data_IF_232128906831
#
_entry.id   IF_232128906831
#
_cell.length_a   1.000
_cell.length_b   1.000
_cell.length_c   1.000
_cell.angle_alpha   90.00
_cell.angle_beta   90.00
_cell.angle_gamma   90.00
#
_symmetry.space_group_name_H-M   'P 1'
#
loop_
_entity.id
_entity.type
_entity.pdbx_description
1 polymer ?
#
# COMPACT_ATOMS: atom_id res chain seq x y z
N UNK A 1 20.66 62.72 -36.56
CA UNK A 1 20.02 62.30 -38.28
C UNK A 1 21.31 61.12 -38.82
N UNK A 2 20.81 60.21 -38.40
CA UNK A 2 20.42 58.94 -39.52
C UNK A 2 21.43 58.95 -40.64
N UNK A 3 21.92 57.38 -40.22
CA UNK A 3 22.17 56.44 -41.36
C UNK A 3 23.05 55.63 -41.28
N UNK A 4 23.15 54.43 -41.48
CA UNK A 4 22.00 53.09 -42.13
C UNK A 4 21.98 51.75 -41.51
N UNK A 5 21.19 51.06 -41.39
CA UNK A 5 20.91 49.90 -40.36
C UNK A 5 21.17 48.80 -41.48
N UNK A 6 21.71 47.76 -41.36
CA UNK A 6 21.96 45.87 -42.01
C UNK A 6 22.31 45.15 -40.75
N UNK A 7 21.33 44.76 -40.24
CA UNK A 7 22.05 42.77 -39.91
C UNK A 7 20.44 42.71 -39.21
N UNK A 8 19.85 42.37 -40.14
CA UNK A 8 18.35 41.79 -39.90
C UNK A 8 18.26 40.60 -39.83
N UNK A 9 17.78 39.04 -39.38
CA UNK A 9 17.47 38.06 -39.51
C UNK A 9 18.66 37.09 -39.58
N UNK A 10 18.94 36.21 -38.06
CA UNK A 10 18.74 34.51 -38.90
C UNK A 10 18.34 33.55 -37.15
N UNK A 11 17.52 33.14 -37.35
CA UNK A 11 16.87 32.24 -36.27
C UNK A 11 17.21 31.83 -35.00
N UNK A 12 16.35 32.02 -34.31
CA UNK A 12 14.95 31.57 -33.53
C UNK A 12 14.87 30.10 -34.55
N UNK A 13 15.54 28.89 -33.95
CA UNK A 13 15.09 27.69 -34.09
C UNK A 13 16.55 26.71 -33.11
N UNK A 14 16.46 25.78 -32.43
CA UNK A 14 17.30 25.24 -31.60
C UNK A 14 17.33 26.06 -30.02
N UNK A 15 16.84 25.46 -29.05
CA UNK A 15 16.68 24.10 -28.15
C UNK A 15 15.28 23.50 -27.45
N UNK A 16 14.58 23.16 -28.05
CA UNK A 16 12.84 23.18 -27.81
C UNK A 16 13.69 21.47 -28.04
N UNK A 17 13.98 20.82 -28.78
CA UNK A 17 14.54 19.75 -28.33
C UNK A 17 15.22 18.93 -26.68
N UNK A 18 14.65 19.58 -25.88
CA UNK A 18 15.18 18.84 -24.41
C UNK A 18 13.52 17.80 -24.82
N UNK A 19 14.65 16.42 -25.25
CA UNK A 19 13.37 15.64 -25.51
C UNK A 19 12.59 15.35 -24.11
N UNK A 20 11.11 15.51 -23.75
CA UNK A 20 10.07 15.37 -23.32
C UNK A 20 10.20 13.49 -23.26
N UNK A 21 11.49 13.03 -22.39
CA UNK A 21 11.46 11.75 -22.45
C UNK A 21 10.02 11.31 -21.16
N UNK A 22 9.17 11.67 -21.70
CA UNK A 22 8.11 10.86 -20.36
C UNK A 22 8.57 9.93 -19.80
N UNK A 23 8.90 9.76 -18.51
CA UNK A 23 9.13 8.75 -18.05
C UNK A 23 7.84 7.90 -17.74
N UNK A 24 7.61 6.63 -18.40
CA UNK A 24 6.56 6.27 -18.66
C UNK A 24 6.76 5.52 -16.96
N UNK A 25 5.56 5.92 -16.00
CA UNK A 25 5.51 5.57 -14.77
C UNK A 25 5.09 4.44 -14.72
N UNK A 26 5.39 3.15 -14.93
CA UNK A 26 4.41 2.33 -14.41
C UNK A 26 3.67 2.01 -13.26
N UNK A 27 2.51 2.43 -13.45
CA UNK A 27 1.45 2.53 -12.11
C UNK A 27 1.65 0.95 -11.82
N UNK A 28 1.81 1.52 -10.22
CA UNK A 28 2.45 -0.06 -9.35
C UNK A 28 1.20 -0.08 -8.55
N UNK A 29 1.45 -1.44 -7.99
CA UNK A 29 0.00 -1.96 -7.37
C UNK A 29 0.80 -1.95 -5.76
N UNK A 30 0.28 -1.41 -5.29
CA UNK A 30 0.68 -1.16 -3.60
C UNK A 30 -0.40 -1.91 -2.78
N UNK A 31 -0.52 -2.02 -1.07
CA UNK A 31 -1.32 -1.98 -0.45
C UNK A 31 -1.00 -1.92 0.69
N UNK A 32 -1.59 -1.62 1.87
CA UNK A 32 -1.06 -1.41 3.23
C UNK A 32 -2.63 -1.88 4.17
N UNK A 33 -2.09 -2.67 5.44
CA UNK A 33 -3.24 -2.70 6.07
C UNK A 33 -2.59 -2.60 7.36
N UNK A 34 -3.32 -1.08 8.54
CA UNK A 34 -3.48 -0.49 9.32
C UNK A 34 -3.90 -1.65 10.65
N UNK A 35 -3.91 -2.24 11.66
CA UNK A 35 -4.69 -2.73 12.69
C UNK A 35 -5.16 -1.42 13.06
N UNK A 36 -6.52 -1.67 13.69
CA UNK A 36 -7.04 -0.72 14.20
C UNK A 36 -7.41 -1.48 15.94
N UNK A 37 -7.67 -2.46 15.79
CA UNK A 37 -8.08 -3.61 16.87
C UNK A 37 -8.20 -4.54 16.65
N UNK A 38 -7.59 -5.09 18.24
CA UNK A 38 -7.79 -6.77 18.22
C UNK A 38 -8.46 -7.28 19.35
N UNK A 39 -9.00 -8.56 19.32
CA UNK A 39 -10.05 -9.53 19.97
C UNK A 39 -9.78 -10.73 19.99
N UNK A 40 -9.73 -11.07 21.52
CA UNK A 40 -9.94 -12.59 21.63
C UNK A 40 -11.17 -13.42 21.72
N UNK A 41 -11.47 -14.70 21.37
CA UNK A 41 -12.49 -15.47 21.72
C UNK A 41 -12.12 -16.62 20.99
N UNK A 42 -12.63 -17.63 22.35
CA UNK A 42 -12.45 -18.91 22.14
C UNK A 42 -10.79 -20.04 21.45
N UNK A 43 -9.70 -19.23 21.91
CA UNK A 43 -8.55 -19.25 20.68
C UNK A 43 -8.14 -18.78 19.66
N UNK A 44 -9.14 -17.66 19.18
CA UNK A 44 -9.12 -17.27 18.00
C UNK A 44 -8.70 -15.42 18.48
N UNK A 45 -7.82 -15.33 17.52
CA UNK A 45 -7.78 -13.61 17.66
C UNK A 45 -7.99 -13.10 16.44
N UNK A 46 -8.57 -11.74 16.56
CA UNK A 46 -9.32 -10.95 15.39
C UNK A 46 -8.33 -10.20 15.14
N UNK A 47 -7.89 -9.84 14.43
CA UNK A 47 -7.20 -8.18 14.14
C UNK A 47 -7.85 -7.43 12.86
N UNK A 48 -9.01 -6.21 13.56
CA UNK A 48 -9.85 -5.67 12.96
C UNK A 48 -8.59 -4.27 12.19
N UNK A 49 -8.90 -3.94 10.81
CA UNK A 49 -7.70 -3.06 10.62
C UNK A 49 -8.54 -2.39 9.29
N UNK A 50 -7.77 -1.37 8.23
CA UNK A 50 -8.31 -0.75 7.47
C UNK A 50 -7.11 -1.10 6.36
N UNK A 51 -7.77 -1.87 5.12
CA UNK A 51 -6.89 -1.96 3.54
C UNK A 51 -6.84 -0.79 3.35
N UNK A 52 -5.62 -0.12 2.76
CA UNK A 52 -5.37 1.43 2.11
C UNK A 52 -4.56 1.03 0.78
N UNK A 53 -5.29 1.36 -0.69
CA UNK A 53 -4.70 0.86 -1.41
C UNK A 53 -3.80 2.02 -1.86
N UNK A 54 -2.66 2.15 -1.65
CA UNK A 54 -0.98 3.14 -1.67
C UNK A 54 -0.56 3.14 -2.96
N UNK A 55 -0.68 2.21 -4.23
CA UNK A 55 -0.29 2.18 -5.35
C UNK A 55 -1.23 3.31 -6.36
N UNK A 56 -1.30 3.12 -7.73
CA UNK A 56 -1.40 3.80 -9.06
C UNK A 56 -2.39 2.56 -9.82
N UNK A 57 -2.51 1.40 -9.59
CA UNK A 57 -4.07 0.80 -10.06
C UNK A 57 -5.13 0.30 -8.90
N UNK A 58 -5.95 -0.04 -10.26
CA UNK A 58 -7.60 -0.61 -9.04
C UNK A 58 -7.10 -1.88 -8.46
N UNK A 59 -7.65 -2.55 -7.74
CA UNK A 59 -7.64 -3.67 -7.57
C UNK A 59 -8.90 -4.09 -7.07
N UNK A 60 -8.93 -5.45 -7.14
CA UNK A 60 -10.50 -6.00 -7.50
C UNK A 60 -10.22 -7.49 -6.25
N UNK A 61 -9.09 -7.67 -5.99
CA UNK A 61 -9.25 -8.68 -5.16
C UNK A 61 -7.44 -8.73 -4.57
N UNK A 62 -7.12 -9.01 -3.29
CA UNK A 62 -5.84 -9.63 -3.32
C UNK A 62 -5.83 -11.13 -3.12
N UNK A 63 -5.06 -11.93 -3.86
CA UNK A 63 -5.16 -13.46 -4.55
C UNK A 63 -4.26 -14.22 -3.12
N UNK A 64 -3.19 -13.50 -2.98
CA UNK A 64 -2.81 -13.58 -1.92
C UNK A 64 -1.70 -12.91 -0.71
N UNK A 65 -1.63 -12.85 0.45
CA UNK A 65 -1.26 -11.69 1.34
C UNK A 65 -0.69 -12.86 2.56
N UNK A 66 1.09 -13.11 3.01
CA UNK A 66 1.17 -13.61 4.10
C UNK A 66 0.82 -12.22 5.08
N UNK A 67 0.31 -12.60 6.25
CA UNK A 67 0.23 -11.53 7.55
C UNK A 67 0.91 -12.37 8.58
N UNK A 68 1.45 -11.33 9.61
CA UNK A 68 1.86 -11.62 10.85
C UNK A 68 1.03 -10.64 11.44
N UNK A 69 0.89 -11.15 13.01
CA UNK A 69 0.33 -10.23 13.77
C UNK A 69 1.37 -10.61 14.87
N UNK A 70 1.91 -9.25 15.28
CA UNK A 70 3.47 -8.99 16.48
C UNK A 70 2.43 -8.02 17.14
N UNK A 71 2.35 -8.33 18.72
CA UNK A 71 1.99 -7.67 19.90
C UNK A 71 2.96 -7.07 20.39
N UNK A 72 3.16 -5.69 21.18
CA UNK A 72 4.36 -4.78 22.23
C UNK A 72 3.52 -4.76 23.51
N UNK A 73 4.34 -4.75 24.05
CA UNK A 73 4.05 -3.98 25.41
C UNK A 73 4.58 -2.83 26.07
N UNK A 74 4.35 -2.23 27.07
CA UNK A 74 5.36 -0.90 27.93
C UNK A 74 6.62 -1.04 28.18
N UNK A 75 6.86 -2.19 28.48
CA UNK A 75 8.52 -2.98 28.40
C UNK A 75 9.38 -1.98 27.41
N UNK A 76 8.82 -2.22 26.32
CA UNK A 76 9.60 -2.55 25.11
C UNK A 76 9.28 -3.88 24.00
N UNK A 77 9.31 -5.10 24.62
CA UNK A 77 8.84 -6.30 24.38
C UNK A 77 8.00 -6.51 22.86
N UNK A 78 8.41 -7.12 22.45
CA UNK A 78 7.75 -7.49 20.84
C UNK A 78 7.76 -8.69 20.46
N UNK A 79 6.07 -9.49 20.07
CA UNK A 79 6.63 -11.03 19.74
C UNK A 79 5.80 -10.98 18.55
N UNK A 80 5.91 -11.78 17.24
CA UNK A 80 5.27 -12.56 16.41
C UNK A 80 4.38 -13.49 17.19
N UNK A 81 3.04 -13.62 17.50
CA UNK A 81 1.92 -14.40 17.50
C UNK A 81 0.72 -14.68 17.29
N UNK A 82 0.92 -14.66 15.68
CA UNK A 82 0.10 -15.14 14.56
C UNK A 82 0.72 -15.09 13.39
N UNK A 83 1.05 -15.72 12.17
CA UNK A 83 1.61 -16.03 11.14
C UNK A 83 0.46 -16.54 9.97
N UNK A 84 -0.27 -16.48 9.06
CA UNK A 84 -1.36 -16.81 8.07
C UNK A 84 -1.34 -16.56 6.45
N UNK A 85 -1.26 -16.96 5.47
CA UNK A 85 -1.51 -16.67 4.22
C UNK A 85 -2.93 -16.93 4.04
N UNK A 86 -3.38 -15.78 4.07
CA UNK A 86 -4.57 -15.26 3.17
C UNK A 86 -4.77 -15.40 2.15
N UNK A 87 -5.74 -15.94 1.23
CA UNK A 87 -6.41 -15.78 -0.28
C UNK A 87 -7.77 -15.39 -0.70
N UNK A 88 -7.95 -14.99 -1.68
CA UNK A 88 -9.09 -14.39 -2.44
C UNK A 88 -9.75 -13.41 -1.62
N UNK A 89 -8.89 -12.69 -1.06
CA UNK A 89 -9.80 -11.46 -0.21
C UNK A 89 -10.37 -10.37 -1.15
N UNK A 90 -11.40 -10.01 -1.18
CA UNK A 90 -12.39 -9.31 -2.33
C UNK A 90 -12.38 -7.56 -1.29
N UNK A 91 -11.68 -6.66 -1.98
CA UNK A 91 -10.86 -5.56 -1.81
C UNK A 91 -12.09 -4.14 -2.64
N UNK A 92 -12.03 -4.69 -3.53
CA UNK A 92 -12.94 -3.70 -4.49
C UNK A 92 -11.94 -2.09 -4.19
N UNK A 93 -11.17 -1.57 -4.35
CA UNK A 93 -9.95 -0.08 -4.16
C UNK A 93 -9.53 0.30 -5.33
N UNK A 94 -10.05 1.74 -5.16
CA UNK A 94 -9.01 2.58 -6.53
C UNK A 94 -8.05 3.02 -5.86
N UNK A 95 -6.78 3.32 -6.54
CA UNK A 95 -6.11 4.44 -5.94
C UNK A 95 -6.47 5.08 -4.56
N UNK A 96 -6.05 5.23 -3.89
CA UNK A 96 -6.14 5.95 -2.35
C UNK A 96 -7.36 5.21 -1.93
N UNK A 97 -8.31 4.41 -1.93
CA UNK A 97 -9.13 4.15 -0.88
C UNK A 97 -8.85 3.25 -0.16
N UNK A 98 -9.37 2.95 0.58
CA UNK A 98 -9.51 1.79 1.84
C UNK A 98 -10.97 1.47 2.32
N UNK A 99 -11.19 0.31 2.94
CA UNK A 99 -11.79 -0.93 3.22
C UNK A 99 -11.68 -1.48 4.72
N UNK A 100 -12.18 -1.61 5.58
CA UNK A 100 -12.04 -2.41 6.53
C UNK A 100 -12.25 -3.46 6.31
N UNK A 101 -11.42 -4.57 6.93
CA UNK A 101 -11.30 -5.83 7.06
C UNK A 101 -10.53 -6.67 8.39
N UNK A 102 -11.41 -8.08 8.72
CA UNK A 102 -10.85 -8.63 9.74
C UNK A 102 -10.24 -9.95 9.11
N UNK A 103 -8.92 -9.79 9.64
CA UNK A 103 -7.92 -11.28 9.69
C UNK A 103 -8.38 -11.84 10.95
N UNK A 104 -8.69 -13.44 10.94
CA UNK A 104 -8.82 -14.20 12.14
C UNK A 104 -7.98 -15.44 11.45
N UNK A 105 -7.30 -15.52 12.70
CA UNK A 105 -6.47 -16.45 12.92
C UNK A 105 -6.88 -17.33 14.59
N UNK A 106 -7.13 -18.75 13.83
CA UNK A 106 -6.77 -19.95 14.73
C UNK A 106 -5.73 -20.14 15.89
N UNK A 107 -6.04 -21.07 16.62
CA UNK A 107 -4.68 -21.33 18.20
C UNK A 107 -4.22 -20.07 18.69
N UNK A 108 -4.21 -19.28 18.28
CA UNK A 108 -3.60 -17.98 19.28
C UNK A 108 -3.52 -17.96 20.93
N UNK A 109 -2.98 -17.93 21.33
CA UNK A 109 -2.94 -17.80 22.79
C UNK A 109 -3.67 -16.19 22.89
N UNK A 110 -4.21 -16.03 24.07
CA UNK A 110 -4.22 -15.14 24.74
C UNK A 110 -3.82 -14.41 25.06
N UNK A 111 -3.26 -12.75 24.97
CA UNK A 111 -2.05 -12.36 25.71
C UNK A 111 -2.59 -10.75 26.28
N UNK A 112 -2.70 -10.98 28.19
CA UNK A 112 -2.76 -10.15 28.68
C UNK A 112 -1.97 -8.89 28.87
N UNK A 113 -1.01 -8.84 28.64
CA UNK A 113 0.25 -7.45 28.39
C UNK A 113 0.27 -6.74 27.47
N UNK A 114 -0.34 -7.49 26.74
CA UNK A 114 -0.60 -6.59 24.92
C UNK A 114 -0.77 -4.92 25.46
N UNK A 115 -0.21 -4.13 24.50
CA UNK A 115 -0.15 -2.76 25.00
C UNK A 115 -0.39 -2.04 23.78
N UNK A 116 0.09 -2.83 22.43
CA UNK A 116 0.30 -1.94 21.00
C UNK A 116 0.15 -3.75 20.65
N UNK A 117 -0.22 -3.42 19.11
CA UNK A 117 -0.65 -4.35 17.64
C UNK A 117 0.10 -3.82 16.30
N UNK A 118 0.65 -4.32 16.18
CA UNK A 118 0.66 -4.25 14.49
C UNK A 118 0.21 -5.45 13.16
N UNK A 119 0.72 -5.40 12.40
CA UNK A 119 0.89 -6.14 11.28
C UNK A 119 1.90 -6.46 10.65
N UNK A 120 2.49 -7.44 10.06
CA UNK A 120 3.11 -6.89 9.02
C UNK A 120 3.23 -7.75 7.78
N UNK A 121 3.02 -7.35 6.82
CA UNK A 121 2.18 -8.17 5.48
C UNK A 121 3.73 -8.57 4.35
N UNK A 122 4.02 -9.88 3.84
CA UNK A 122 4.68 -10.07 3.01
C UNK A 122 3.79 -9.54 1.50
N UNK A 123 4.51 -10.09 0.50
CA UNK A 123 4.43 -10.35 -0.53
C UNK A 123 3.20 -10.09 -1.39
N UNK A 124 2.49 -9.32 -1.68
CA UNK A 124 1.00 -9.27 -2.49
C UNK A 124 1.09 -9.70 -3.96
N UNK A 125 -0.23 -10.72 -3.89
CA UNK A 125 -0.60 -10.72 -5.20
C UNK A 125 -1.90 -10.29 -5.30
N UNK A 126 -2.38 -9.59 -6.50
CA UNK A 126 -3.68 -9.20 -6.82
C UNK A 126 -4.25 -9.60 -8.14
N UNK A 127 -5.27 -9.06 -8.46
CA UNK A 127 -6.07 -8.73 -9.60
C UNK A 127 -6.71 -7.52 -9.75
N UNK A 128 -6.79 -6.81 -10.70
CA UNK A 128 -7.52 -5.83 -11.02
C UNK A 128 -8.57 -5.27 -11.63
N UNK A 129 -9.27 -4.45 -11.53
CA UNK A 129 -10.50 -4.00 -12.58
C UNK A 129 -10.28 -2.41 -13.19
N UNK A 130 -11.00 -2.76 -14.31
CA UNK A 130 -11.03 -1.41 -15.29
C UNK A 130 -11.79 -0.69 -14.64
N UNK A 131 -11.77 1.04 -14.91
CA UNK A 131 -12.99 1.95 -15.18
C UNK A 131 -13.97 1.98 -15.74
#
# INVERSE_FOLDING_TARGET
>A
MRKTAKRLMAAALLCTALFSTSAVAFADAAMNFEVTGVSYENGTLTAAGTFSNTGDKNIEKVTKVTTKIILGNDAGDTKEVANHVFEDLTVHLKPGETVEYKFIFSDVPEYTDATKWAAEEGDWEFTYFEE
#
